data_IF_294237027198
#
_entry.id   IF_294237027198
#
_cell.length_a   1.000
_cell.length_b   1.000
_cell.length_c   1.000
_cell.angle_alpha   90.00
_cell.angle_beta   90.00
_cell.angle_gamma   90.00
#
_symmetry.space_group_name_H-M   'P 1'
#
loop_
_entity.id
_entity.type
_entity.pdbx_description
1 polymer ?
#
# COMPACT_ATOMS: atom_id res chain seq x y z
N UNK A 1 21.81 -25.45 16.60
CA UNK A 1 22.29 -24.94 15.35
C UNK A 1 20.62 -25.50 14.72
N UNK A 2 20.34 -24.70 13.95
CA UNK A 2 18.72 -25.36 13.00
C UNK A 2 19.63 -25.87 11.88
N UNK A 3 19.35 -26.49 11.45
CA UNK A 3 19.78 -27.74 10.18
C UNK A 3 18.61 -27.46 9.89
N UNK A 4 18.41 -26.70 8.42
CA UNK A 4 17.20 -26.29 7.27
C UNK A 4 17.50 -28.30 6.64
N UNK A 5 15.87 -28.80 6.90
CA UNK A 5 15.33 -29.75 5.96
C UNK A 5 15.13 -29.71 5.02
N UNK A 6 15.91 -30.12 3.72
CA UNK A 6 15.19 -30.16 2.88
C UNK A 6 13.56 -31.09 2.27
N UNK A 7 13.56 -32.23 3.10
CA UNK A 7 12.57 -32.84 2.63
C UNK A 7 11.41 -32.66 3.55
N UNK A 8 11.12 -31.65 4.81
CA UNK A 8 10.01 -30.75 5.25
C UNK A 8 9.48 -29.68 4.47
N UNK A 9 10.90 -28.80 3.60
CA UNK A 9 10.77 -27.76 2.94
C UNK A 9 9.90 -28.46 1.29
N UNK A 10 10.19 -29.29 0.74
CA UNK A 10 9.56 -30.26 0.04
C UNK A 10 7.74 -30.54 0.00
N UNK A 11 7.96 -31.45 1.42
CA UNK A 11 6.65 -31.45 2.00
C UNK A 11 5.60 -30.13 1.80
N UNK A 12 6.21 -28.95 2.86
CA UNK A 12 5.31 -27.45 2.43
C UNK A 12 6.45 -26.68 2.27
N UNK A 13 6.66 -26.32 0.93
CA UNK A 13 6.94 -25.57 0.41
C UNK A 13 6.41 -23.60 0.56
N UNK A 14 6.87 -23.50 1.55
CA UNK A 14 6.32 -22.32 2.48
C UNK A 14 7.32 -21.07 2.28
N UNK A 15 6.99 -19.78 1.64
CA UNK A 15 7.49 -18.48 1.15
C UNK A 15 8.63 -17.79 2.43
N UNK A 16 8.29 -17.89 3.84
CA UNK A 16 9.13 -17.65 4.58
C UNK A 16 10.07 -18.64 4.71
N UNK A 17 9.85 -20.08 4.89
CA UNK A 17 11.37 -20.80 4.90
C UNK A 17 12.36 -20.52 4.11
N UNK A 18 12.19 -19.90 2.81
CA UNK A 18 13.17 -19.60 2.22
C UNK A 18 14.04 -18.41 2.45
N UNK A 19 13.00 -17.02 2.81
CA UNK A 19 13.79 -15.76 3.63
C UNK A 19 14.15 -16.15 5.18
N UNK A 20 14.77 -17.46 5.85
CA UNK A 20 15.20 -17.71 6.54
C UNK A 20 16.46 -18.71 5.96
N UNK A 21 16.28 -19.61 5.09
CA UNK A 21 17.66 -20.45 4.46
C UNK A 21 18.89 -19.69 4.34
N UNK A 22 20.13 -20.36 4.39
CA UNK A 22 21.33 -20.16 4.66
C UNK A 22 21.59 -20.25 2.73
N UNK A 23 22.78 -19.19 1.83
CA UNK A 23 22.97 -19.86 0.96
C UNK A 23 23.24 -20.93 -0.12
N UNK A 24 23.48 -22.07 1.21
CA UNK A 24 24.30 -23.19 1.02
C UNK A 24 22.34 -23.99 0.66
N UNK A 25 21.56 -23.67 1.74
CA UNK A 25 20.32 -24.20 1.44
C UNK A 25 19.65 -23.60 0.43
N UNK A 26 19.83 -22.96 0.16
CA UNK A 26 18.78 -22.31 -1.28
C UNK A 26 19.37 -22.81 -2.61
N UNK A 27 20.77 -23.04 -2.41
CA UNK A 27 21.48 -23.72 -3.76
C UNK A 27 21.12 -24.97 -3.56
N UNK A 28 20.53 -25.97 -2.56
CA UNK A 28 20.51 -27.39 -2.40
C UNK A 28 18.90 -27.39 -2.57
N UNK A 29 18.24 -26.40 -2.58
CA UNK A 29 17.21 -26.18 -3.13
C UNK A 29 16.77 -26.05 -4.66
N UNK A 30 17.68 -25.20 -5.16
CA UNK A 30 17.66 -24.87 -6.20
C UNK A 30 17.97 -26.19 -7.16
N UNK A 31 19.22 -27.02 -6.38
CA UNK A 31 19.22 -28.46 -6.91
C UNK A 31 18.60 -29.48 -7.29
N UNK A 32 18.08 -29.69 -6.22
CA UNK A 32 16.40 -30.69 -5.81
C UNK A 32 15.71 -30.07 -6.78
N UNK A 33 15.45 -28.74 -7.18
CA UNK A 33 14.38 -28.60 -8.08
C UNK A 33 14.95 -28.63 -9.71
N UNK A 34 15.83 -28.89 -10.10
CA UNK A 34 17.16 -28.82 -11.28
C UNK A 34 16.94 -27.17 -11.78
N UNK A 35 16.68 -26.24 -10.92
CA UNK A 35 16.88 -24.90 -11.56
C UNK A 35 18.28 -24.37 -11.60
N UNK A 36 18.23 -23.91 -12.83
CA UNK A 36 19.61 -23.28 -13.56
C UNK A 36 20.27 -21.67 -13.09
N UNK A 37 20.37 -21.72 -11.36
CA UNK A 37 20.87 -20.96 -10.52
C UNK A 37 22.62 -20.83 -10.37
N UNK A 38 23.04 -19.58 -11.02
CA UNK A 38 24.24 -19.25 -11.10
C UNK A 38 24.96 -19.45 -9.14
N UNK A 39 26.06 -19.97 -9.13
CA UNK A 39 26.33 -20.11 -7.74
C UNK A 39 27.11 -18.66 -7.14
N UNK A 40 27.54 -18.21 -8.36
CA UNK A 40 28.11 -16.40 -7.89
C UNK A 40 26.60 -15.19 -7.44
N UNK A 41 25.62 -15.63 -7.71
CA UNK A 41 24.12 -14.78 -7.30
C UNK A 41 24.30 -14.37 -5.86
N UNK A 42 23.87 -13.69 -5.40
CA UNK A 42 23.61 -13.00 -3.86
C UNK A 42 22.38 -13.74 -3.48
N UNK A 43 22.34 -13.67 -2.22
CA UNK A 43 21.56 -14.40 -0.90
C UNK A 43 20.16 -13.62 -1.55
N UNK A 44 20.28 -12.42 -1.52
CA UNK A 44 19.02 -11.73 -2.41
C UNK A 44 18.40 -12.59 -3.40
N UNK A 45 19.09 -11.92 -4.45
CA UNK A 45 18.94 -12.35 -5.86
C UNK A 45 18.56 -14.07 -6.06
N UNK A 46 18.85 -15.17 -4.89
CA UNK A 46 18.73 -16.51 -4.83
C UNK A 46 16.81 -16.28 -4.08
N UNK A 47 16.60 -15.48 -3.21
CA UNK A 47 15.42 -15.49 -2.63
C UNK A 47 14.64 -15.00 -3.67
N UNK A 48 14.90 -13.97 -4.58
CA UNK A 48 13.70 -13.72 -5.73
C UNK A 48 13.78 -14.76 -6.82
N UNK A 49 14.85 -15.65 -6.87
CA UNK A 49 14.78 -16.58 -7.95
C UNK A 49 14.16 -17.65 -7.89
N UNK A 50 14.44 -18.16 -6.75
CA UNK A 50 13.79 -19.57 -6.74
C UNK A 50 12.14 -19.60 -5.82
N UNK A 51 11.84 -18.56 -5.31
CA UNK A 51 10.36 -18.66 -5.23
C UNK A 51 9.77 -18.45 -6.88
N UNK A 52 10.27 -17.36 -7.32
CA UNK A 52 9.71 -17.39 -8.67
C UNK A 52 9.85 -18.51 -9.66
N UNK A 53 10.88 -18.97 -9.89
CA UNK A 53 11.18 -20.52 -10.53
C UNK A 53 10.45 -22.04 -9.96
N UNK A 54 10.19 -22.24 -8.85
CA UNK A 54 9.51 -22.83 -8.46
C UNK A 54 7.52 -22.73 -8.58
N UNK A 55 7.25 -21.72 -9.05
CA UNK A 55 6.15 -20.92 -9.45
C UNK A 55 5.83 -21.45 -10.74
N UNK A 56 7.17 -21.23 -11.52
CA UNK A 56 6.86 -20.97 -12.84
C UNK A 56 6.97 -22.90 -13.41
N UNK A 57 7.79 -23.66 -12.03
CA UNK A 57 8.30 -25.00 -12.55
C UNK A 57 6.54 -25.84 -11.57
N UNK A 58 5.55 -24.82 -11.24
CA UNK A 58 4.48 -25.38 -10.97
C UNK A 58 4.10 -26.20 -9.92
N UNK A 59 5.37 -25.96 -8.87
CA UNK A 59 5.52 -26.82 -7.13
C UNK A 59 4.64 -25.71 -6.63
N UNK A 60 4.41 -24.36 -6.44
CA UNK A 60 3.82 -23.29 -5.75
C UNK A 60 2.73 -22.88 -6.44
N UNK A 61 1.41 -23.65 -6.39
CA UNK A 61 0.38 -23.04 -6.56
C UNK A 61 0.10 -21.71 -5.69
N UNK A 62 0.21 -20.71 -6.48
CA UNK A 62 -0.24 -19.41 -6.60
C UNK A 62 -1.91 -19.59 -6.70
N UNK A 63 -2.93 -18.68 -5.80
CA UNK A 63 -4.15 -18.78 -6.15
C UNK A 63 -4.37 -17.97 -7.82
N UNK A 64 -4.83 -18.37 -8.83
CA UNK A 64 -5.25 -17.82 -10.06
C UNK A 64 -5.34 -16.13 -10.07
N UNK A 65 -4.57 -15.44 -11.38
CA UNK A 65 -5.08 -14.66 -11.73
C UNK A 65 -4.38 -14.50 -13.16
N UNK A 66 -5.82 -14.70 -14.15
CA UNK A 66 -5.53 -15.00 -15.37
C UNK A 66 -5.21 -13.82 -16.37
N UNK A 67 -3.95 -13.85 -17.15
CA UNK A 67 -4.40 -13.84 -18.75
C UNK A 67 -2.93 -13.79 -19.78
N UNK A 68 -3.27 -14.74 -21.17
CA UNK A 68 -1.76 -15.68 -21.69
C UNK A 68 -1.89 -14.37 -22.99
N UNK A 69 -0.69 -13.69 -22.76
CA UNK A 69 0.15 -13.39 -24.32
C UNK A 69 1.41 -13.62 -24.02
N UNK A 70 2.00 -15.16 -24.62
CA UNK A 70 2.83 -14.88 -26.25
C UNK A 70 3.56 -13.78 -26.49
N UNK A 71 4.60 -14.58 -26.97
CA UNK A 71 5.73 -14.40 -28.47
C UNK A 71 7.20 -14.25 -28.37
N UNK A 72 8.08 -15.15 -28.51
CA UNK A 72 9.30 -14.81 -28.90
C UNK A 72 10.46 -14.45 -28.88
N UNK A 73 11.67 -15.37 -28.68
CA UNK A 73 13.12 -14.99 -28.26
C UNK A 73 13.65 -14.44 -29.21
N UNK A 74 14.90 -13.83 -28.75
CA UNK A 74 16.45 -14.23 -29.85
C UNK A 74 17.28 -13.39 -29.00
N UNK A 75 18.77 -14.00 -28.83
CA UNK A 75 19.97 -13.22 -29.00
C UNK A 75 20.19 -11.76 -27.82
N UNK A 76 21.39 -11.83 -27.56
CA UNK A 76 22.88 -12.68 -27.85
C UNK A 76 24.16 -12.34 -26.35
N UNK A 77 25.27 -13.00 -26.51
CA UNK A 77 25.86 -12.88 -25.87
C UNK A 77 27.23 -11.43 -26.16
N UNK A 78 27.77 -11.09 -25.49
CA UNK A 78 29.12 -11.01 -25.76
C UNK A 78 29.83 -10.68 -24.23
N UNK A 79 30.68 -11.66 -24.61
CA UNK A 79 32.13 -11.61 -23.89
C UNK A 79 32.81 -10.46 -22.11
N UNK A 80 33.65 -11.07 -21.60
CA UNK A 80 34.27 -10.86 -20.56
C UNK A 80 35.78 -9.80 -20.55
N UNK A 81 36.71 -10.20 -19.93
CA UNK A 81 36.90 -9.48 -18.35
C UNK A 81 38.39 -8.63 -18.32
N UNK A 82 38.39 -8.31 -17.25
CA UNK A 82 40.10 -7.71 -17.25
C UNK A 82 40.14 -7.65 -15.26
N UNK A 83 41.03 -7.84 -14.74
CA UNK A 83 41.80 -7.06 -13.28
C UNK A 83 43.35 -6.81 -13.53
N UNK A 84 44.03 -6.53 -12.56
CA UNK A 84 43.93 -6.53 -11.58
C UNK A 84 44.83 -5.24 -10.65
N UNK A 85 45.20 -4.91 -9.71
CA UNK A 85 45.84 -3.72 -8.50
C UNK A 85 45.72 -2.96 -8.03
N UNK A 86 45.70 -1.83 -7.46
CA UNK A 86 46.49 -2.01 -5.95
C UNK A 86 45.99 -0.81 -5.39
N UNK A 87 46.59 -0.48 -4.08
CA UNK A 87 47.32 -1.03 -2.90
C UNK A 87 47.64 -0.40 -1.68
N UNK A 88 48.03 -0.86 -1.01
CA UNK A 88 48.74 -0.55 1.02
C UNK A 88 48.23 1.23 1.27
N UNK A 89 48.45 1.11 1.98
CA UNK A 89 49.29 2.44 3.24
C UNK A 89 48.05 2.23 4.78
N UNK A 90 48.33 1.55 5.65
CA UNK A 90 48.45 2.03 7.54
C UNK A 90 47.87 2.76 7.96
N UNK A 91 47.71 2.21 9.49
CA UNK A 91 47.12 3.07 10.59
C UNK A 91 48.44 3.45 11.39
N UNK A 92 47.94 4.94 12.21
CA UNK A 92 48.38 4.37 13.75
C UNK A 92 47.14 4.49 14.65
N UNK A 93 47.49 4.20 15.96
CA UNK A 93 46.52 4.48 16.83
C UNK A 93 46.20 4.83 17.92
N UNK A 94 45.16 4.87 19.12
CA UNK A 94 45.39 5.32 20.41
C UNK A 94 45.03 6.34 20.92
N UNK A 95 44.11 6.71 22.07
CA UNK A 95 43.93 7.48 23.07
C UNK A 95 42.72 7.74 23.88
N UNK A 96 42.71 7.73 25.40
CA UNK A 96 41.25 7.33 25.84
C UNK A 96 40.80 8.58 26.63
N UNK A 97 40.11 8.10 27.87
CA UNK A 97 38.55 8.56 27.51
C UNK A 97 38.55 9.86 28.83
N UNK A 98 37.32 10.54 28.86
CA UNK A 98 36.99 11.57 29.92
C UNK A 98 35.85 12.62 29.45
N UNK A 99 34.55 12.96 30.14
CA UNK A 99 33.52 12.74 30.55
C UNK A 99 32.69 13.38 30.84
N UNK A 100 31.09 12.82 31.37
CA UNK A 100 30.04 13.41 31.51
C UNK A 100 29.58 15.01 30.66
N UNK A 101 28.62 14.74 29.91
CA UNK A 101 27.65 15.53 30.44
C UNK A 101 26.19 15.36 29.43
N UNK A 102 24.96 14.80 30.29
CA UNK A 102 24.02 14.62 29.54
C UNK A 102 23.16 16.01 29.57
N UNK A 103 22.88 16.45 28.35
CA UNK A 103 21.87 17.68 28.00
C UNK A 103 20.97 17.09 26.74
N UNK A 104 19.80 17.44 26.76
CA UNK A 104 18.78 16.75 25.79
C UNK A 104 19.28 17.52 24.14
N UNK A 105 20.06 17.13 23.50
CA UNK A 105 20.11 17.46 22.01
C UNK A 105 19.15 16.78 21.07
N UNK A 106 18.03 17.78 20.61
CA UNK A 106 16.83 17.10 19.75
C UNK A 106 17.80 16.31 18.38
N UNK A 107 16.68 15.02 18.43
CA UNK A 107 16.89 14.09 17.79
C UNK A 107 17.20 14.79 16.15
N UNK A 108 17.90 15.80 15.60
CA UNK A 108 18.32 15.77 14.52
C UNK A 108 18.60 14.36 13.29
N UNK A 109 18.13 14.11 12.45
CA UNK A 109 18.61 12.91 11.67
C UNK A 109 19.69 12.76 10.89
N UNK A 110 21.01 12.08 11.65
CA UNK A 110 22.08 12.33 12.28
C UNK A 110 22.59 12.28 10.84
N UNK A 111 23.42 13.18 10.00
CA UNK A 111 24.25 13.85 9.17
C UNK A 111 25.30 13.37 8.93
N UNK A 112 25.44 11.88 9.14
CA UNK A 112 25.98 11.20 8.54
C UNK A 112 26.01 10.73 7.49
N UNK A 113 26.93 10.71 6.14
CA UNK A 113 26.77 10.96 4.94
C UNK A 113 25.86 10.51 4.02
N UNK A 114 24.75 10.91 4.11
CA UNK A 114 23.26 10.26 3.67
C UNK A 114 23.68 9.97 1.97
N UNK A 115 23.59 8.79 1.67
CA UNK A 115 23.61 8.46 0.28
C UNK A 115 22.82 9.55 -0.82
N UNK A 116 22.96 9.73 -1.85
CA UNK A 116 21.96 10.11 -2.69
C UNK A 116 20.90 9.21 -3.27
N UNK A 117 21.07 8.03 -3.07
CA UNK A 117 19.68 7.05 -3.23
C UNK A 117 18.70 7.58 -2.02
N UNK A 118 19.59 7.61 -0.66
CA UNK A 118 18.68 7.65 0.66
C UNK A 118 17.45 8.58 0.23
N UNK A 119 18.55 9.93 0.15
CA UNK A 119 17.61 11.40 0.17
C UNK A 119 16.47 11.29 -1.32
N UNK A 120 17.01 10.22 -2.22
CA UNK A 120 15.62 9.93 -3.47
C UNK A 120 15.15 9.13 -2.59
N UNK A 121 14.83 8.07 -1.74
CA UNK A 121 13.69 7.25 -1.44
C UNK A 121 13.18 8.17 -0.56
N UNK A 122 13.92 9.05 0.22
CA UNK A 122 13.01 9.66 1.30
C UNK A 122 11.76 10.91 0.85
N UNK A 123 12.78 11.83 -0.61
CA UNK A 123 11.87 12.49 -1.30
C UNK A 123 10.44 11.69 -1.76
N UNK A 124 10.96 10.38 -2.09
CA UNK A 124 9.98 9.41 -3.11
C UNK A 124 8.75 9.44 -1.37
N UNK A 125 9.22 8.80 -0.99
CA UNK A 125 8.39 8.45 0.62
C UNK A 125 7.25 10.07 1.23
N UNK A 126 7.94 11.14 1.17
CA UNK A 126 7.12 12.18 1.38
C UNK A 126 6.03 12.60 0.53
N UNK A 127 6.58 12.59 -0.91
CA UNK A 127 5.14 12.88 -1.86
C UNK A 127 4.13 11.62 -1.83
N UNK A 128 4.62 10.53 -1.72
CA UNK A 128 3.49 9.35 -1.57
C UNK A 128 2.37 9.95 -0.32
N UNK A 129 3.31 10.04 0.51
CA UNK A 129 2.43 10.80 2.10
C UNK A 129 1.68 12.06 1.72
N UNK A 130 2.05 12.58 1.17
CA UNK A 130 1.10 14.42 0.56
C UNK A 130 0.48 13.45 -0.54
N UNK A 131 0.68 13.06 -0.87
CA UNK A 131 -0.66 12.63 -2.31
C UNK A 131 -2.02 11.81 -1.74
N UNK A 132 -1.07 11.07 -0.67
CA UNK A 132 -2.77 10.53 0.19
C UNK A 132 -3.18 10.91 0.95
N UNK A 133 -2.46 12.05 1.60
CA UNK A 133 -3.19 13.24 2.35
C UNK A 133 -3.90 14.24 2.04
N UNK A 134 -4.06 14.58 0.86
CA UNK A 134 -4.20 15.11 -0.17
C UNK A 134 -5.51 14.46 -0.43
N UNK A 135 -5.97 13.05 -1.28
CA UNK A 135 -6.92 12.24 -1.30
C UNK A 135 -7.93 12.38 0.02
N UNK A 136 -7.49 12.08 0.65
CA UNK A 136 -7.89 11.74 2.16
C UNK A 136 -9.05 13.45 3.09
N UNK A 137 -8.31 14.57 2.50
CA UNK A 137 -8.52 15.83 2.49
C UNK A 137 -9.73 16.01 1.38
N UNK A 138 -9.60 15.72 0.38
CA UNK A 138 -10.50 15.70 -0.51
C UNK A 138 -11.83 14.95 -0.64
N UNK A 139 -11.42 13.67 0.12
CA UNK A 139 -12.70 12.69 0.52
C UNK A 139 -13.42 12.65 1.75
N UNK A 140 -13.02 13.62 2.65
CA UNK A 140 -13.70 14.22 3.32
C UNK A 140 -14.68 15.14 3.46
N UNK A 141 -13.65 16.40 2.53
CA UNK A 141 -14.61 17.68 2.26
C UNK A 141 -15.79 17.23 1.51
N UNK A 142 -15.40 16.26 0.42
CA UNK A 142 -16.26 15.85 -0.84
C UNK A 142 -17.58 15.16 0.15
N UNK A 143 -17.56 14.39 1.23
CA UNK A 143 -18.68 13.81 2.03
C UNK A 143 -18.88 14.79 3.02
N UNK A 144 -18.22 15.37 3.28
CA UNK A 144 -18.94 16.73 3.60
C UNK A 144 -19.72 17.68 3.29
N UNK A 145 -19.92 17.92 1.91
CA UNK A 145 -20.64 18.68 1.32
C UNK A 145 -21.75 17.78 0.71
N UNK A 146 -21.49 16.20 0.67
CA UNK A 146 -22.12 15.87 0.49
C UNK A 146 -24.06 15.37 1.67
N UNK A 147 -23.16 15.65 2.33
CA UNK A 147 -24.18 15.35 3.84
C UNK A 147 -24.64 16.91 4.00
N UNK A 148 -23.79 17.87 3.58
CA UNK A 148 -24.95 19.17 3.63
C UNK A 148 -26.07 19.28 2.56
N UNK A 149 -25.59 18.82 1.32
CA UNK A 149 -26.39 18.89 0.86
C UNK A 149 -27.88 18.15 0.94
N UNK A 150 -27.69 16.92 1.55
CA UNK A 150 -28.60 16.07 1.52
C UNK A 150 -29.83 17.05 2.75
N UNK A 151 -29.05 17.58 3.99
CA UNK A 151 -29.65 18.04 4.92
C UNK A 151 -30.27 19.48 4.48
N UNK A 152 -29.99 20.28 3.35
CA UNK A 152 -30.65 21.21 2.58
C UNK A 152 -31.73 20.33 1.86
N UNK A 153 -31.24 20.03 1.67
CA UNK A 153 -32.83 18.91 0.51
C UNK A 153 -33.93 18.13 1.35
N UNK A 154 -33.58 17.79 2.33
CA UNK A 154 -34.03 17.41 3.65
C UNK A 154 -35.13 18.26 4.06
N UNK A 155 -34.58 19.40 4.40
CA UNK A 155 -34.78 20.53 5.24
C UNK A 155 -36.24 21.42 4.19
N UNK A 156 -35.97 21.51 2.89
CA UNK A 156 -36.50 22.12 2.19
C UNK A 156 -37.56 21.26 1.17
N UNK A 157 -37.43 19.57 1.56
CA UNK A 157 -38.82 18.97 1.45
C UNK A 157 -40.04 19.17 2.56
N UNK A 158 -39.04 19.38 3.65
CA UNK A 158 -40.06 19.47 4.91
C UNK A 158 -40.87 20.58 4.69
N UNK A 159 -40.24 21.44 4.49
CA UNK A 159 -40.96 23.04 4.10
C UNK A 159 -42.17 23.38 2.84
N UNK A 160 -41.66 22.33 1.94
CA UNK A 160 -42.70 21.63 1.14
C UNK A 160 -44.53 21.17 1.52
N UNK A 161 -43.40 20.15 2.23
CA UNK A 161 -44.63 19.55 2.79
C UNK A 161 -45.83 20.28 3.60
N UNK A 162 -45.16 20.88 4.74
CA UNK A 162 -45.76 22.11 5.52
C UNK A 162 -46.33 22.90 4.81
N UNK A 163 -45.99 23.98 4.05
CA UNK A 163 -46.88 24.53 2.86
C UNK A 163 -47.82 23.46 2.45
N UNK A 164 -47.95 22.40 2.14
CA UNK A 164 -48.82 21.72 0.98
C UNK A 164 -50.12 21.95 2.43
N UNK A 165 -49.65 20.95 3.55
CA UNK A 165 -50.16 21.25 4.35
C UNK A 165 -51.29 22.56 5.17
N UNK A 166 -50.78 23.40 5.18
CA UNK A 166 -51.35 24.81 5.02
C UNK A 166 -52.00 25.42 4.13
N UNK A 167 -51.84 24.98 2.97
CA UNK A 167 -52.44 25.26 1.98
C UNK A 167 -53.42 23.88 1.69
N UNK A 168 -54.08 22.71 1.71
CA UNK A 168 -55.11 22.22 1.99
C UNK A 168 -55.91 22.76 3.14
N UNK A 169 -55.30 22.99 4.21
CA UNK A 169 -56.05 23.09 5.80
C UNK A 169 -56.59 24.92 5.13
N UNK A 170 -56.09 25.61 5.03
CA UNK A 170 -56.99 26.97 4.27
C UNK A 170 -57.75 26.67 3.34
N UNK A 171 -57.70 25.73 2.24
CA UNK A 171 -58.71 25.83 1.41
C UNK A 171 -60.04 24.56 2.02
N UNK A 172 -60.01 23.60 3.19
CA UNK A 172 -60.70 22.77 3.78
C UNK A 172 -61.75 24.41 4.32
N UNK A 173 -61.19 24.89 5.56
CA UNK A 173 -61.80 25.93 5.86
C UNK A 173 -62.71 26.96 5.07
N UNK A 174 -61.96 27.36 3.90
CA UNK A 174 -62.62 28.07 2.84
C UNK A 174 -63.91 27.81 2.56
N UNK A 175 -63.76 26.08 2.37
CA UNK A 175 -65.16 25.28 1.65
C UNK A 175 -66.13 24.77 3.27
N UNK A 176 -65.55 24.87 4.16
CA UNK A 176 -66.61 25.12 5.36
C UNK A 176 -67.03 26.79 5.52
N UNK A 177 -66.85 27.42 5.16
CA UNK A 177 -66.67 28.85 5.54
C UNK A 177 -68.02 28.89 4.17
N UNK A 178 -67.80 28.78 3.12
CA UNK A 178 -68.39 28.50 1.86
C UNK A 178 -69.99 28.36 1.94
N UNK A 179 -69.70 26.63 2.73
CA UNK A 179 -70.62 25.94 2.92
C UNK A 179 -71.56 26.45 4.26
N UNK A 180 -71.40 26.87 5.20
CA UNK A 180 -71.84 27.77 6.22
C UNK A 180 -72.63 29.10 5.64
N UNK A 181 -72.07 29.96 5.09
CA UNK A 181 -72.49 30.68 3.98
C UNK A 181 -73.68 30.27 3.54
N UNK A 182 -73.22 29.17 2.75
CA UNK A 182 -74.67 29.01 1.71
C UNK A 182 -76.06 28.32 1.97
N UNK A 183 -75.94 27.92 3.83
CA UNK A 183 -77.17 27.76 4.26
C UNK A 183 -77.61 28.55 4.88
N UNK A 184 -78.11 29.93 4.40
CA UNK A 184 -79.10 30.79 5.14
C UNK A 184 -80.24 30.38 5.62
N UNK A 185 -80.94 31.31 6.51
CA UNK A 185 -81.58 30.84 7.39
C UNK A 185 -83.45 30.48 6.51
N UNK A 186 -83.73 29.62 7.14
CA UNK A 186 -85.02 28.97 6.20
C UNK A 186 -86.35 30.15 6.03
N UNK A 187 -86.89 30.26 5.15
CA UNK A 187 -88.28 31.13 5.11
C UNK A 187 -88.75 30.36 6.32
N UNK A 188 -89.75 31.63 6.86
CA UNK A 188 -90.54 31.30 8.19
C UNK A 188 -92.06 31.54 6.81
#
# INVERSE_FOLDING_TARGET
MTTFDLEEFVAEPTHVALELCRKVDLLEIARHYAIPLSPALRVGELREAIPSELVANGVVVLPVSSDPVAGAAVGDAVVSPVRPGGERVEQPQLGSPAALFEEAEEKSPGLGLRSPRDVRVDVRIARLKHEREKEEREFHLKREIELRRIEVEAATAREVELRKLEADTAVKMRQLELHAAGRGPAPL
#
